data_IF_917065907310
#
_entry.id   IF_917065907310
#
_cell.length_a   1.000
_cell.length_b   1.000
_cell.length_c   1.000
_cell.angle_alpha   90.00
_cell.angle_beta   90.00
_cell.angle_gamma   90.00
#
_symmetry.space_group_name_H-M   'P 1'
#
loop_
_entity.id
_entity.type
_entity.pdbx_description
1 polymer ?
#
# COMPACT_ATOMS: atom_id res chain seq x y z
N UNK A 1 33.07 21.09 18.25
CA UNK A 1 33.84 19.88 18.39
C UNK A 1 33.30 18.64 17.37
N UNK A 2 34.33 18.27 16.20
CA UNK A 2 33.82 17.42 16.14
C UNK A 2 34.62 15.63 17.01
N UNK A 3 33.85 15.27 17.51
CA UNK A 3 33.89 13.77 18.11
C UNK A 3 34.38 12.73 16.94
N UNK A 4 35.58 12.21 17.40
CA UNK A 4 36.36 11.22 17.05
C UNK A 4 35.59 9.85 16.21
N UNK A 5 35.10 9.77 14.84
CA UNK A 5 34.39 8.28 15.25
C UNK A 5 34.90 7.23 14.78
N UNK A 6 34.63 6.15 15.82
CA UNK A 6 35.50 4.92 15.69
C UNK A 6 34.95 4.06 14.61
N UNK A 7 36.00 2.90 14.36
CA UNK A 7 35.55 1.97 13.67
C UNK A 7 36.09 0.56 14.35
N UNK A 8 34.89 -0.41 13.95
CA UNK A 8 34.33 -1.55 14.26
C UNK A 8 35.19 -2.78 13.73
N UNK A 9 34.49 -2.84 12.26
CA UNK A 9 34.83 -3.65 11.54
C UNK A 9 36.24 -3.99 11.11
N UNK A 10 37.45 -3.01 10.69
CA UNK A 10 38.27 -3.56 10.67
C UNK A 10 39.59 -3.85 12.02
N UNK A 11 38.62 -3.70 12.92
CA UNK A 11 39.21 -3.90 14.38
C UNK A 11 39.44 -5.57 14.42
N UNK A 12 38.28 -6.46 13.71
CA UNK A 12 37.82 -7.86 13.82
C UNK A 12 38.68 -8.72 13.44
N UNK A 13 38.71 -9.63 13.50
CA UNK A 13 39.58 -10.71 12.73
C UNK A 13 38.36 -11.24 11.61
N UNK A 14 38.75 -11.59 10.45
CA UNK A 14 37.99 -12.10 9.21
C UNK A 14 36.83 -13.20 9.43
N UNK A 15 37.69 -14.00 10.47
CA UNK A 15 36.29 -15.41 10.72
C UNK A 15 35.11 -14.47 11.28
N UNK A 16 35.33 -13.45 12.27
CA UNK A 16 33.70 -12.47 12.90
C UNK A 16 33.50 -11.90 12.01
N UNK A 17 33.97 -11.19 10.98
CA UNK A 17 33.73 -10.39 10.01
C UNK A 17 32.77 -11.26 9.23
N UNK A 18 33.09 -12.27 8.44
CA UNK A 18 32.86 -13.39 7.54
C UNK A 18 30.81 -13.61 8.35
N UNK A 19 31.17 -13.98 9.98
CA UNK A 19 29.88 -14.22 10.57
C UNK A 19 28.97 -13.03 10.86
N UNK A 20 29.27 -11.51 10.98
CA UNK A 20 28.46 -10.29 11.00
C UNK A 20 28.26 -10.38 9.55
N UNK A 21 28.89 -10.91 8.62
CA UNK A 21 27.72 -10.26 7.08
C UNK A 21 27.34 -11.48 6.84
N UNK A 22 27.25 -12.50 7.14
CA UNK A 22 26.02 -13.79 7.19
C UNK A 22 25.20 -13.57 8.33
N UNK A 23 25.03 -12.65 8.94
CA UNK A 23 23.63 -12.05 9.93
C UNK A 23 23.05 -10.95 9.41
N UNK A 24 24.06 -10.25 8.70
CA UNK A 24 23.43 -8.89 7.58
C UNK A 24 22.76 -8.99 6.15
N UNK A 25 22.55 -10.34 6.19
CA UNK A 25 21.61 -11.20 5.40
C UNK A 25 20.00 -10.35 5.19
N UNK A 26 19.60 -10.44 4.47
CA UNK A 26 18.15 -9.73 4.52
C UNK A 26 17.28 -10.27 5.71
N UNK A 27 16.79 -9.50 6.56
CA UNK A 27 15.75 -9.74 7.42
C UNK A 27 14.81 -10.26 7.06
N UNK A 28 13.77 -10.91 6.84
CA UNK A 28 12.80 -11.24 6.04
C UNK A 28 11.35 -10.28 6.88
N UNK A 29 12.36 -9.65 7.92
CA UNK A 29 11.19 -8.92 8.83
C UNK A 29 11.34 -7.67 8.38
N UNK A 30 9.96 -7.01 8.05
CA UNK A 30 10.07 -5.26 7.89
C UNK A 30 9.79 -4.54 9.05
N UNK A 31 10.84 -3.45 9.03
CA UNK A 31 10.95 -2.87 10.28
C UNK A 31 10.89 -1.38 9.81
N UNK A 32 10.80 -0.55 11.06
CA UNK A 32 10.76 1.24 11.07
C UNK A 32 12.10 1.57 11.98
N UNK A 33 12.27 0.71 12.58
CA UNK A 33 13.44 0.83 13.54
C UNK A 33 14.68 1.59 13.41
N UNK A 34 15.06 3.44 13.91
CA UNK A 34 16.80 3.65 13.49
C UNK A 34 16.69 4.41 12.18
N UNK A 35 14.92 4.66 11.59
CA UNK A 35 14.49 5.38 10.38
C UNK A 35 14.11 7.02 11.01
N UNK A 36 14.36 7.57 10.76
CA UNK A 36 13.92 9.52 11.27
C UNK A 36 12.23 9.52 11.32
N UNK A 37 11.61 8.45 9.99
CA UNK A 37 10.25 9.04 9.72
C UNK A 37 9.52 7.74 10.98
N UNK A 38 8.96 8.34 11.87
CA UNK A 38 7.56 7.08 12.37
C UNK A 38 6.73 6.86 11.45
N UNK A 39 5.61 6.04 11.85
CA UNK A 39 4.22 6.07 11.64
C UNK A 39 3.73 7.81 11.50
N UNK A 40 3.55 7.89 10.30
CA UNK A 40 2.18 9.32 10.48
C UNK A 40 1.06 9.06 9.95
N UNK A 41 -0.09 9.75 10.57
CA UNK A 41 -1.34 9.12 10.78
C UNK A 41 -2.51 10.58 10.35
N UNK A 42 -2.61 10.62 9.13
CA UNK A 42 -3.51 11.86 8.65
C UNK A 42 -5.58 11.62 8.38
N UNK A 43 -5.44 12.21 9.04
CA UNK A 43 -7.36 11.96 9.50
C UNK A 43 -7.76 13.01 8.31
N UNK A 44 -8.19 12.85 7.44
CA UNK A 44 -9.55 13.58 6.63
C UNK A 44 -11.05 12.90 6.82
N UNK A 45 -11.79 13.93 6.51
CA UNK A 45 -13.22 14.02 6.65
C UNK A 45 -13.66 12.44 6.13
N UNK A 46 -13.20 11.41 5.10
CA UNK A 46 -13.64 10.38 4.41
C UNK A 46 -12.48 9.34 4.26
N UNK A 47 -11.17 9.64 5.01
CA UNK A 47 -9.94 8.86 4.59
C UNK A 47 -8.92 8.95 5.86
N UNK A 48 -8.51 8.01 6.31
CA UNK A 48 -7.47 7.89 6.95
C UNK A 48 -6.20 7.52 6.60
N UNK A 49 -5.46 8.58 5.90
CA UNK A 49 -3.64 7.94 5.02
C UNK A 49 -2.92 7.82 6.44
N UNK A 50 -2.13 6.57 6.21
CA UNK A 50 -1.29 6.31 7.66
C UNK A 50 0.05 5.56 6.36
N UNK A 51 1.26 7.05 6.44
CA UNK A 51 2.35 6.30 6.36
C UNK A 51 3.79 6.09 6.92
N UNK A 52 4.24 4.85 6.34
CA UNK A 52 5.13 4.65 7.22
C UNK A 52 6.66 4.01 6.33
N UNK A 53 7.75 4.52 6.46
CA UNK A 53 9.12 3.89 5.63
C UNK A 53 9.11 3.14 6.56
N UNK A 54 9.66 1.74 5.70
CA UNK A 54 10.35 0.54 6.51
C UNK A 54 11.52 0.09 5.55
N UNK A 55 12.10 -0.97 6.29
CA UNK A 55 13.93 -1.57 5.73
C UNK A 55 12.82 -3.35 6.41
N UNK A 56 13.72 -3.86 5.35
CA UNK A 56 14.65 -5.28 5.80
C UNK A 56 16.19 -5.00 5.97
N UNK A 57 16.61 -4.36 6.15
CA UNK A 57 18.28 -4.27 6.79
C UNK A 57 18.42 -4.23 7.86
N UNK A 58 19.43 -4.80 8.61
CA UNK A 58 20.20 -5.07 9.95
C UNK A 58 19.88 -3.40 10.61
N UNK A 59 19.01 -3.82 11.82
CA UNK A 59 19.08 -3.07 13.01
C UNK A 59 20.29 -2.97 13.91
N UNK A 60 20.99 -4.20 13.70
CA UNK A 60 22.30 -4.28 14.63
C UNK A 60 23.20 -3.31 14.24
N UNK A 61 23.15 -2.85 12.69
CA UNK A 61 24.03 -2.05 12.09
C UNK A 61 23.52 -0.40 12.60
N UNK A 62 22.28 -0.29 12.13
CA UNK A 62 22.14 0.99 12.39
C UNK A 62 22.59 1.76 14.00
N UNK A 63 22.00 0.13 14.69
CA UNK A 63 22.50 0.46 16.28
C UNK A 63 23.72 1.48 16.80
N UNK A 64 24.31 1.12 16.00
CA UNK A 64 26.26 0.95 16.00
C UNK A 64 26.28 2.84 15.83
N UNK A 65 25.53 3.40 14.98
CA UNK A 65 24.80 4.90 15.15
C UNK A 65 25.47 5.73 16.63
N UNK A 66 24.28 4.68 17.16
CA UNK A 66 24.40 5.60 18.72
C UNK A 66 25.55 5.81 19.96
N UNK A 67 26.55 4.65 19.19
CA UNK A 67 28.32 4.45 19.99
C UNK A 67 28.70 5.20 18.95
N UNK A 68 28.92 5.92 17.79
CA UNK A 68 29.50 7.07 17.06
C UNK A 68 30.82 5.98 16.53
N UNK A 69 30.06 4.76 15.55
CA UNK A 69 31.12 4.09 14.69
C UNK A 69 30.36 4.23 13.54
N UNK A 70 31.76 4.55 12.47
CA UNK A 70 31.66 5.00 11.10
C UNK A 70 30.70 4.39 10.21
N UNK A 71 30.50 2.94 10.60
CA UNK A 71 30.01 1.83 9.56
C UNK A 71 28.32 2.08 9.86
N UNK A 72 27.72 2.46 11.07
CA UNK A 72 26.12 2.80 11.32
C UNK A 72 26.10 4.23 10.66
N UNK A 73 27.24 4.82 10.30
CA UNK A 73 26.53 5.92 9.99
C UNK A 73 26.31 5.97 7.85
N UNK A 74 27.52 5.16 7.78
CA UNK A 74 27.52 5.03 6.20
C UNK A 74 26.52 3.71 5.76
N UNK A 75 26.27 2.68 6.50
CA UNK A 75 24.82 2.04 6.50
C UNK A 75 23.53 2.60 6.28
N UNK A 76 23.79 3.39 7.63
CA UNK A 76 22.15 4.03 7.60
C UNK A 76 22.36 5.16 6.45
N UNK A 77 23.21 5.97 5.86
CA UNK A 77 23.49 6.68 4.36
C UNK A 77 22.52 5.74 3.20
N UNK A 78 23.37 4.37 3.03
CA UNK A 78 22.61 3.61 2.14
C UNK A 78 21.36 3.36 2.00
N UNK A 79 21.31 2.97 3.40
CA UNK A 79 20.18 2.27 3.57
C UNK A 79 18.78 3.44 3.32
N UNK A 80 18.75 5.11 3.56
CA UNK A 80 18.13 6.11 3.18
C UNK A 80 17.92 5.98 1.70
N UNK A 81 19.11 5.79 0.69
CA UNK A 81 18.97 5.91 -0.66
C UNK A 81 18.59 4.44 -1.16
N UNK A 82 18.84 3.53 -0.91
CA UNK A 82 18.22 2.43 -1.73
C UNK A 82 17.59 1.25 -1.35
N UNK A 83 17.12 1.24 -0.01
CA UNK A 83 16.67 0.01 0.49
C UNK A 83 15.37 0.55 1.53
N UNK A 84 14.94 1.48 1.24
CA UNK A 84 13.73 1.74 1.55
C UNK A 84 12.36 1.48 1.17
N UNK A 85 10.91 1.31 1.38
CA UNK A 85 9.92 0.74 1.30
C UNK A 85 9.31 1.70 2.00
N UNK A 86 8.22 2.58 1.03
CA UNK A 86 7.23 3.58 1.59
C UNK A 86 6.18 2.79 2.11
N UNK A 87 5.52 2.35 3.05
CA UNK A 87 4.35 1.61 3.37
C UNK A 87 3.04 2.67 2.96
N UNK A 88 1.97 2.67 2.36
CA UNK A 88 1.03 3.30 2.53
C UNK A 88 -0.36 3.14 2.84
N UNK A 89 -1.47 3.03 3.86
CA UNK A 89 -2.47 2.58 4.04
C UNK A 89 -3.55 3.86 4.23
N UNK A 90 -4.42 3.88 2.89
CA UNK A 90 -5.36 4.39 3.14
C UNK A 90 -7.04 3.67 3.72
N UNK A 91 -7.37 4.27 4.53
CA UNK A 91 -8.30 3.61 4.77
C UNK A 91 -9.89 4.50 4.44
N UNK A 92 -10.69 4.53 3.27
CA UNK A 92 -11.59 5.05 2.30
C UNK A 92 -12.91 4.85 3.21
N UNK A 93 -13.32 5.55 4.20
CA UNK A 93 -14.52 5.91 4.58
C UNK A 93 -15.90 6.48 4.26
N UNK A 94 -15.72 7.30 3.12
CA UNK A 94 -16.47 8.23 2.62
C UNK A 94 -17.44 7.88 1.92
N UNK A 95 -18.40 8.98 1.18
CA UNK A 95 -19.50 8.47 0.46
C UNK A 95 -18.83 9.20 -0.96
N UNK A 96 -18.99 8.58 -2.21
CA UNK A 96 -18.14 8.88 -3.29
C UNK A 96 -19.45 10.17 -3.88
N UNK A 97 -20.31 10.02 -3.03
CA UNK A 97 -21.25 11.52 -3.87
C UNK A 97 -21.08 13.00 -3.41
N UNK A 98 -20.30 12.53 -2.21
CA UNK A 98 -19.80 13.82 -1.37
C UNK A 98 -17.80 14.02 -1.08
N UNK A 99 -17.43 13.06 -2.03
CA UNK A 99 -15.88 13.18 -1.48
C UNK A 99 -15.30 14.01 -2.92
N UNK A 100 -14.73 14.73 -2.77
CA UNK A 100 -13.95 15.75 -3.69
C UNK A 100 -12.23 15.11 -3.99
N UNK A 101 -12.41 14.94 -4.99
CA UNK A 101 -10.64 14.21 -5.09
C UNK A 101 -9.75 15.82 -5.00
N UNK A 102 -10.14 16.94 -5.79
CA UNK A 102 -9.28 17.55 -5.94
C UNK A 102 -9.11 18.06 -4.72
N UNK A 103 -9.75 18.68 -3.68
CA UNK A 103 -9.88 18.81 -1.93
C UNK A 103 -9.01 18.03 -1.48
N UNK A 104 -8.95 16.69 -1.60
CA UNK A 104 -8.11 15.48 -0.81
C UNK A 104 -6.87 15.61 -1.58
N UNK A 105 -6.74 15.45 -2.88
CA UNK A 105 -4.93 16.22 -3.49
C UNK A 105 -4.51 16.89 -3.28
N UNK A 106 -5.20 18.36 -2.82
CA UNK A 106 -4.54 19.50 -2.37
C UNK A 106 -3.95 19.31 -0.99
N UNK A 107 -5.23 18.58 -0.02
CA UNK A 107 -4.32 18.59 1.46
C UNK A 107 -3.62 17.61 1.83
N UNK A 108 -3.41 16.20 0.69
CA UNK A 108 -2.44 15.13 0.63
C UNK A 108 -1.08 15.83 0.36
N UNK A 109 -1.10 16.49 -1.31
CA UNK A 109 0.12 16.73 -1.12
C UNK A 109 0.83 17.93 -0.67
N UNK A 110 0.07 18.89 0.24
CA UNK A 110 0.47 19.62 1.23
C UNK A 110 1.57 18.83 2.24
N UNK A 111 0.79 17.73 2.46
CA UNK A 111 1.15 16.98 3.57
C UNK A 111 2.63 16.02 3.34
N UNK A 112 2.47 15.80 2.48
CA UNK A 112 3.18 14.74 1.52
C UNK A 112 4.69 15.97 1.35
N UNK A 113 4.47 16.86 0.65
CA UNK A 113 5.34 18.08 0.38
C UNK A 113 5.93 18.43 1.14
N UNK A 114 5.28 18.78 2.71
CA UNK A 114 5.55 19.13 4.06
C UNK A 114 6.87 18.12 4.77
N UNK A 115 6.57 16.70 4.50
CA UNK A 115 7.42 15.59 4.78
C UNK A 115 8.47 15.50 4.20
N UNK A 116 8.25 15.75 2.69
CA UNK A 116 9.48 15.78 2.00
C UNK A 116 10.40 17.41 2.67
N UNK A 117 9.76 17.97 2.51
CA UNK A 117 10.64 19.35 3.03
C UNK A 117 11.49 18.78 4.44
N UNK A 118 10.95 18.00 5.42
CA UNK A 118 11.71 17.83 6.30
C UNK A 118 12.54 16.42 6.40
N UNK A 119 12.28 15.60 5.32
CA UNK A 119 13.00 14.32 5.01
C UNK A 119 13.14 14.24 3.58
N UNK A 120 14.47 14.80 3.28
CA UNK A 120 14.46 15.15 1.56
C UNK A 120 14.68 13.78 0.90
N UNK A 121 15.31 12.80 1.30
CA UNK A 121 15.36 11.34 0.71
C UNK A 121 14.01 11.23 0.72
N UNK A 122 13.25 11.07 1.09
CA UNK A 122 11.64 10.64 0.72
C UNK A 122 11.39 10.60 -0.97
N UNK A 123 12.02 11.71 -1.40
CA UNK A 123 11.78 11.36 -3.05
C UNK A 123 12.40 10.69 -3.62
N UNK A 124 13.95 10.39 -3.00
CA UNK A 124 14.59 8.77 -3.61
C UNK A 124 14.27 7.41 -3.64
N UNK A 125 13.11 7.30 -2.76
CA UNK A 125 12.37 6.24 -2.58
C UNK A 125 12.35 5.63 -3.87
N UNK A 126 12.26 4.32 -4.03
CA UNK A 126 11.72 3.58 -5.16
C UNK A 126 10.88 2.60 -5.49
N UNK A 127 10.72 2.08 -3.42
CA UNK A 127 9.69 1.66 -3.66
C UNK A 127 8.84 1.78 -2.52
N UNK A 128 7.72 1.68 -3.70
CA UNK A 128 6.07 2.14 -2.60
C UNK A 128 5.29 0.87 -2.68
N UNK A 129 4.26 0.85 -1.55
CA UNK A 129 3.77 -0.21 -1.08
C UNK A 129 2.26 0.26 -0.60
N UNK A 130 1.51 0.48 -1.31
CA UNK A 130 0.32 1.31 -1.24
C UNK A 130 -1.05 0.17 -1.34
N UNK A 131 -1.75 0.01 0.22
CA UNK A 131 -3.19 -0.55 0.50
C UNK A 131 -4.23 0.64 0.98
N UNK A 132 -4.85 0.29 -0.10
CA UNK A 132 -6.11 0.97 -0.11
C UNK A 132 -7.40 0.33 0.61
N UNK A 133 -8.38 -0.29 1.54
CA UNK A 133 -8.57 -0.17 2.15
C UNK A 133 -10.30 0.27 1.63
N UNK A 134 -11.16 -0.30 0.91
CA UNK A 134 -12.35 0.40 0.76
C UNK A 134 -13.61 0.03 2.12
N UNK A 135 -13.64 1.34 2.78
CA UNK A 135 -15.26 0.98 3.57
C UNK A 135 -15.98 1.67 4.00
N UNK A 136 -16.52 2.27 2.98
CA UNK A 136 -17.29 2.79 2.42
C UNK A 136 -19.28 2.59 2.91
N UNK A 137 -20.17 3.02 3.83
CA UNK A 137 -21.24 2.31 4.40
C UNK A 137 -22.45 2.71 3.48
N UNK A 138 -22.10 3.57 2.74
CA UNK A 138 -23.75 4.21 1.93
C UNK A 138 -23.81 3.41 0.60
N UNK A 139 -23.15 2.45 0.54
CA UNK A 139 -22.87 1.37 -0.58
C UNK A 139 -23.31 2.52 -2.08
N UNK A 140 -23.36 3.40 -2.57
CA UNK A 140 -23.21 4.47 -3.64
C UNK A 140 -21.88 4.44 -4.15
N UNK A 141 -22.08 3.97 -5.55
CA UNK A 141 -20.60 3.39 -6.31
C UNK A 141 -20.67 4.53 -7.29
N UNK A 142 -21.27 5.53 -7.67
CA UNK A 142 -21.12 6.16 -8.37
C UNK A 142 -21.40 8.10 -8.00
N UNK A 143 -20.45 9.12 -8.38
CA UNK A 143 -20.89 10.05 -8.12
C UNK A 143 -22.57 11.07 -8.67
N UNK A 144 -23.29 11.79 -7.99
CA UNK A 144 -23.82 12.56 -8.79
C UNK A 144 -23.57 12.85 -10.23
N UNK A 145 -24.55 12.62 -10.65
CA UNK A 145 -25.02 13.12 -12.24
C UNK A 145 -23.55 11.84 -13.33
N UNK A 146 -23.28 10.57 -12.37
CA UNK A 146 -22.75 9.88 -12.96
C UNK A 146 -21.29 10.04 -13.66
N UNK A 147 -20.24 11.19 -13.01
CA UNK A 147 -19.41 11.78 -13.97
C UNK A 147 -18.23 10.98 -13.63
N UNK A 148 -17.89 9.80 -12.25
CA UNK A 148 -17.22 9.61 -11.86
C UNK A 148 -17.56 8.06 -10.99
N UNK A 149 -17.13 7.01 -11.43
CA UNK A 149 -17.16 5.48 -11.01
C UNK A 149 -16.20 5.65 -9.83
N UNK A 150 -16.07 5.28 -8.68
CA UNK A 150 -15.79 4.55 -7.69
C UNK A 150 -14.41 4.17 -7.55
N UNK A 151 -14.20 3.13 -8.19
CA UNK A 151 -12.59 2.64 -9.08
C UNK A 151 -11.64 3.86 -9.45
N UNK A 152 -12.77 4.78 -10.14
CA UNK A 152 -11.41 5.90 -10.21
C UNK A 152 -10.67 6.71 -8.94
N UNK A 153 -11.40 6.77 -8.01
CA UNK A 153 -10.90 7.22 -6.65
C UNK A 153 -9.90 6.91 -6.15
N UNK A 154 -9.84 5.18 -5.76
CA UNK A 154 -8.30 4.78 -5.36
C UNK A 154 -7.06 5.18 -6.21
N UNK A 155 -7.38 4.88 -7.79
CA UNK A 155 -6.33 5.58 -8.47
C UNK A 155 -6.11 6.59 -9.10
N UNK A 156 -6.68 7.46 -8.70
CA UNK A 156 -6.39 8.99 -8.20
C UNK A 156 -5.91 9.28 -7.18
N UNK A 157 -5.88 8.58 -5.99
CA UNK A 157 -5.46 8.56 -4.61
C UNK A 157 -3.91 8.12 -5.16
N UNK A 158 -3.81 6.86 -5.66
CA UNK A 158 -2.05 6.76 -6.03
C UNK A 158 -1.40 7.89 -6.58
N UNK A 159 -1.73 8.34 -7.52
CA UNK A 159 -1.60 9.20 -8.22
C UNK A 159 -0.83 10.25 -7.13
N UNK A 160 -1.47 11.06 -6.70
CA UNK A 160 -1.33 11.84 -5.66
C UNK A 160 -0.41 11.48 -4.59
N UNK A 161 -0.69 9.37 -4.00
CA UNK A 161 0.18 9.26 -3.10
C UNK A 161 1.97 9.28 -3.77
N UNK A 162 1.74 8.46 -4.72
CA UNK A 162 2.95 8.36 -5.63
C UNK A 162 3.75 9.92 -6.31
N UNK A 163 3.02 11.22 -6.18
CA UNK A 163 3.35 12.50 -6.69
C UNK A 163 5.18 12.97 -6.03
N UNK A 164 5.10 12.37 -5.01
CA UNK A 164 6.53 12.89 -4.19
C UNK A 164 7.72 12.11 -5.05
N UNK A 165 7.74 10.90 -5.62
CA UNK A 165 9.03 10.38 -6.17
C UNK A 165 9.26 11.37 -7.24
N UNK A 166 10.23 11.27 -7.35
CA UNK A 166 10.57 12.20 -8.56
C UNK A 166 11.39 11.21 -9.56
N UNK A 167 10.86 12.05 -10.68
CA UNK A 167 10.52 11.41 -12.05
C UNK A 167 11.73 10.63 -12.82
N UNK A 168 13.06 10.91 -12.19
CA UNK A 168 13.75 10.05 -12.53
C UNK A 168 14.60 8.82 -12.18
N UNK A 169 13.76 8.87 -10.64
CA UNK A 169 13.78 7.68 -10.30
C UNK A 169 12.68 6.43 -10.29
N UNK A 170 11.47 7.33 -10.73
CA UNK A 170 10.54 6.59 -11.15
C UNK A 170 10.50 6.03 -12.29
N UNK A 171 11.26 6.41 -13.32
CA UNK A 171 11.58 5.85 -14.66
C UNK A 171 12.08 5.13 -14.66
N UNK A 172 13.15 5.17 -13.86
CA UNK A 172 14.57 3.98 -13.52
C UNK A 172 14.28 2.90 -12.98
N UNK A 173 13.96 2.65 -11.66
CA UNK A 173 13.79 2.22 -10.69
C UNK A 173 12.41 2.08 -9.70
N UNK A 174 11.53 2.75 -10.46
CA UNK A 174 10.17 3.11 -9.51
C UNK A 174 9.85 1.56 -9.81
N UNK A 175 9.35 1.05 -8.58
CA UNK A 175 8.45 -0.22 -8.06
C UNK A 175 7.29 -0.07 -6.99
N UNK A 176 5.47 0.24 -7.74
CA UNK A 176 4.95 0.22 -7.01
C UNK A 176 3.66 -0.50 -7.41
N UNK A 177 3.43 -1.27 -6.13
CA UNK A 177 3.15 -1.68 -5.63
C UNK A 177 1.35 -1.25 -4.98
N UNK A 178 -0.06 -1.15 -6.04
CA UNK A 178 -1.08 -0.91 -5.41
C UNK A 178 -1.66 -2.18 -4.77
N UNK A 179 -2.83 -2.45 -3.76
CA UNK A 179 -3.47 -3.47 -2.97
C UNK A 179 -5.10 -2.40 -3.16
N UNK A 180 -5.98 -3.00 -3.92
CA UNK A 180 -7.27 -2.57 -3.63
C UNK A 180 -8.34 -3.24 -2.58
N UNK A 181 -8.20 -2.99 -1.63
CA UNK A 181 -8.86 -4.00 -0.90
C UNK A 181 -10.59 -3.93 -0.57
N UNK A 182 -11.66 -4.88 -0.57
CA UNK A 182 -13.05 -4.30 -1.24
C UNK A 182 -13.15 -5.36 0.38
N UNK A 183 -13.79 -4.39 1.28
CA UNK A 183 -14.20 -5.44 2.43
C UNK A 183 -15.78 -5.37 2.12
N UNK A 184 -16.02 -7.19 2.99
CA UNK A 184 -17.26 -8.14 2.62
C UNK A 184 -18.06 -7.43 2.18
N UNK A 185 -18.62 -6.64 2.76
CA UNK A 185 -19.67 -6.13 2.72
C UNK A 185 -20.33 -4.59 1.47
N UNK A 186 -19.35 -4.29 1.32
CA UNK A 186 -18.86 -3.43 0.04
C UNK A 186 -18.68 -4.42 -1.21
N UNK A 187 -17.92 -5.15 -1.05
CA UNK A 187 -17.93 -6.92 -2.10
C UNK A 187 -19.74 -6.87 -2.36
N UNK A 188 -19.97 -7.22 -1.55
CA UNK A 188 -21.67 -7.74 -1.66
C UNK A 188 -22.31 -6.59 -2.07
N UNK A 189 -22.44 -5.16 -1.86
CA UNK A 189 -23.13 -4.16 -2.83
C UNK A 189 -22.33 -4.07 -3.84
N UNK A 190 -21.48 -4.19 -4.28
CA UNK A 190 -20.81 -4.00 -5.67
C UNK A 190 -21.16 -5.19 -6.78
N UNK A 191 -21.19 -6.31 -6.02
CA UNK A 191 -22.28 -7.22 -6.73
C UNK A 191 -23.79 -6.96 -7.38
N UNK A 192 -24.21 -6.35 -5.97
CA UNK A 192 -25.96 -6.57 -6.35
C UNK A 192 -26.31 -5.37 -7.11
N UNK A 193 -25.22 -3.90 -7.11
CA UNK A 193 -25.90 -2.46 -7.98
C UNK A 193 -25.42 -2.45 -9.08
N UNK A 194 -26.22 -2.30 -9.94
CA UNK A 194 -26.59 -1.81 -11.53
C UNK A 194 -25.56 -1.07 -11.29
N UNK A 195 -25.34 0.26 -11.19
CA UNK A 195 -24.09 1.14 -11.14
C UNK A 195 -23.06 0.17 -10.62
N UNK A 196 -21.98 -0.13 -11.66
CA UNK A 196 -20.85 -0.98 -11.26
C UNK A 196 -19.42 -0.43 -10.38
N UNK A 197 -19.06 -0.32 -9.77
CA UNK A 197 -17.41 0.12 -8.66
C UNK A 197 -17.06 0.62 -9.53
N UNK A 198 -16.63 0.27 -11.14
CA UNK A 198 -15.37 0.67 -11.82
C UNK A 198 -13.99 -0.09 -11.40
N UNK A 199 -14.28 -1.08 -11.22
CA UNK A 199 -12.76 -1.63 -10.77
C UNK A 199 -11.68 -1.98 -12.07
N UNK A 200 -12.20 -1.76 -13.42
CA UNK A 200 -12.07 -1.94 -14.66
C UNK A 200 -10.90 -0.84 -14.70
N UNK A 201 -12.10 0.27 -14.33
CA UNK A 201 -11.68 1.47 -14.17
C UNK A 201 -9.73 1.56 -13.44
N UNK A 202 -9.80 1.21 -12.45
CA UNK A 202 -8.69 1.12 -11.63
C UNK A 202 -7.65 0.52 -11.78
N UNK A 203 -7.43 -0.57 -12.95
CA UNK A 203 -6.74 -1.81 -13.36
C UNK A 203 -6.53 -1.64 -15.25
N UNK A 204 -7.01 -0.27 -15.57
CA UNK A 204 -6.84 0.23 -16.69
C UNK A 204 -5.35 1.00 -16.09
N UNK A 205 -4.12 0.35 -16.99
CA UNK A 205 -3.10 1.70 -16.79
C UNK A 205 -3.14 2.72 -17.14
N UNK A 206 -3.15 3.44 -16.73
CA UNK A 206 -2.93 4.82 -17.48
C UNK A 206 -2.61 5.06 -19.05
N UNK A 207 -3.23 5.41 -19.91
CA UNK A 207 -2.45 5.76 -21.10
C UNK A 207 -1.63 7.05 -20.91
N UNK A 208 -0.39 6.56 -21.92
CA UNK A 208 1.24 7.40 -21.83
C UNK A 208 1.20 8.69 -22.13
N UNK A 209 0.59 9.45 -22.36
CA UNK A 209 0.43 10.96 -21.43
C UNK A 209 0.36 11.12 -20.09
N UNK A 210 -0.41 10.70 -19.41
CA UNK A 210 -0.16 10.87 -18.03
C UNK A 210 0.17 9.71 -17.27
N UNK A 211 0.83 8.27 -17.51
CA UNK A 211 0.98 7.59 -16.71
C UNK A 211 2.01 7.64 -15.98
N UNK A 212 1.90 7.01 -14.94
CA UNK A 212 3.01 6.76 -13.63
C UNK A 212 3.91 5.81 -14.69
N UNK A 213 4.97 6.56 -15.32
CA UNK A 213 6.07 5.69 -16.03
C UNK A 213 6.70 5.25 -14.97
N UNK A 214 6.48 4.75 -14.25
CA UNK A 214 7.19 3.72 -13.36
C UNK A 214 7.83 2.45 -13.88
N UNK A 215 9.05 2.37 -13.44
CA UNK A 215 9.69 0.70 -13.96
C UNK A 215 8.76 -0.27 -13.99
N UNK A 216 8.39 -0.41 -12.81
CA UNK A 216 7.48 -1.68 -12.62
C UNK A 216 6.31 -1.08 -11.27
N UNK A 217 4.91 -1.47 -11.75
CA UNK A 217 3.41 -1.17 -11.26
C UNK A 217 3.18 -2.69 -11.01
N UNK A 218 2.56 -2.69 -10.24
CA UNK A 218 1.53 -3.74 -9.41
C UNK A 218 0.19 -3.21 -9.19
N UNK A 219 -1.12 -4.09 -9.71
CA UNK A 219 -1.95 -3.40 -9.50
C UNK A 219 -2.96 -4.91 -9.30
N UNK A 220 -3.35 -4.35 -7.58
CA UNK A 220 -4.06 -6.38 -7.07
C UNK A 220 -5.56 -5.75 -6.32
N UNK A 221 -6.76 -6.51 -6.87
CA UNK A 221 -7.84 -6.11 -6.19
C UNK A 221 -8.06 -6.90 -5.16
N UNK A 222 -8.35 -7.42 -4.33
CA UNK A 222 -8.66 -8.35 -3.05
C UNK A 222 -9.88 -7.75 -2.30
N UNK A 223 -10.46 -9.02 -1.90
CA UNK A 223 -11.52 -8.96 -0.79
C UNK A 223 -11.40 -9.97 -0.18
N UNK A 224 -11.79 -8.84 0.89
CA UNK A 224 -11.52 -9.19 2.86
C UNK A 224 -12.30 -10.40 3.06
N UNK A 225 -11.90 -11.12 3.90
CA UNK A 225 -12.70 -12.58 4.23
C UNK A 225 -13.91 -12.35 4.82
N UNK A 226 -14.97 -13.16 4.98
CA UNK A 226 -16.37 -12.94 5.89
C UNK A 226 -16.53 -12.92 7.11
N UNK A 227 -16.87 -11.73 7.84
CA UNK A 227 -16.43 -12.12 9.32
C UNK A 227 -16.91 -12.90 10.40
N UNK A 228 -16.74 -14.02 10.85
CA UNK A 228 -17.24 -15.16 10.86
C UNK A 228 -18.19 -15.07 11.65
N UNK A 229 -18.96 -13.68 12.37
CA UNK A 229 -20.29 -13.38 13.11
C UNK A 229 -21.41 -13.06 12.33
N UNK A 230 -21.66 -13.76 11.74
CA UNK A 230 -22.79 -13.36 10.97
C UNK A 230 -24.00 -13.64 11.62
N UNK A 231 -25.24 -12.53 11.96
CA UNK A 231 -26.56 -13.02 12.14
C UNK A 231 -27.32 -14.28 11.16
N UNK A 232 -27.33 -15.38 12.19
CA UNK A 232 -28.28 -16.16 11.28
C UNK A 232 -28.97 -16.08 10.58
N UNK A 233 -29.89 -15.41 10.60
CA UNK A 233 -30.94 -15.21 9.40
C UNK A 233 -30.73 -14.11 8.62
N UNK A 234 -29.69 -13.35 8.06
CA UNK A 234 -29.42 -12.73 7.26
C UNK A 234 -28.41 -13.48 5.65
N UNK A 235 -29.02 -14.17 4.95
CA UNK A 235 -28.25 -14.37 3.61
C UNK A 235 -27.07 -13.77 3.84
N UNK A 236 -25.83 -14.57 3.31
CA UNK A 236 -24.04 -14.50 2.77
C UNK A 236 -23.88 -12.78 2.15
N UNK A 237 -25.05 -12.36 1.57
CA UNK A 237 -24.92 -11.65 0.87
C UNK A 237 -25.18 -9.80 1.69
N UNK A 238 -25.97 -10.21 2.53
CA UNK A 238 -26.49 -9.04 3.38
C UNK A 238 -25.38 -8.21 4.13
N UNK A 239 -25.10 -6.88 3.79
CA UNK A 239 -24.32 -6.02 4.04
C UNK A 239 -24.79 -5.80 5.35
N UNK A 240 -23.51 -6.28 6.39
CA UNK A 240 -23.64 -6.13 8.21
C UNK A 240 -22.58 -5.14 8.17
N UNK A 241 -23.14 -4.03 8.55
CA UNK A 241 -21.88 -2.89 8.84
C UNK A 241 -21.48 -3.11 10.40
N UNK A 242 -20.30 -3.21 10.37
CA UNK A 242 -19.81 -3.20 11.61
C UNK A 242 -19.74 -2.44 12.37
N UNK A 243 -20.07 -2.40 14.17
CA UNK A 243 -19.75 -0.90 14.32
C UNK A 243 -18.32 -0.13 13.97
N UNK A 244 -18.75 1.38 13.43
CA UNK A 244 -17.64 1.96 13.04
C UNK A 244 -16.22 2.19 14.76
N UNK A 245 -15.50 1.18 14.39
CA UNK A 245 -14.58 1.66 15.44
C UNK A 245 -13.28 1.80 13.75
N UNK A 246 -12.70 3.00 14.42
CA UNK A 246 -11.58 3.18 13.39
C UNK A 246 -10.92 2.74 13.20
N UNK A 247 -10.63 1.71 12.02
CA UNK A 247 -10.08 0.54 11.43
C UNK A 247 -8.34 1.68 10.98
N UNK A 248 -7.71 0.73 10.86
CA UNK A 248 -6.06 1.03 10.43
C UNK A 248 -5.69 -0.17 10.18
N UNK A 249 -4.68 0.34 9.25
CA UNK A 249 -3.89 -0.22 8.11
C UNK A 249 -2.53 -0.91 8.46
N UNK A 250 -1.71 -0.19 8.88
CA UNK A 250 -0.62 -0.03 9.58
C UNK A 250 -0.29 -0.15 11.00
N UNK A 251 0.55 -1.19 11.50
CA UNK A 251 0.05 -1.89 12.93
C UNK A 251 1.71 -1.37 12.94
N UNK A 252 2.13 -0.85 14.38
CA UNK A 252 3.94 -0.71 14.49
C UNK A 252 3.85 -1.05 16.00
N UNK A 253 4.49 -2.11 15.83
CA UNK A 253 4.58 -2.61 17.58
C UNK A 253 5.59 -3.39 17.84
N UNK A 254 6.31 -3.47 18.48
CA UNK A 254 8.11 -3.60 19.30
C UNK A 254 8.97 -3.56 17.84
N UNK A 255 8.32 -2.15 17.10
CA UNK A 255 9.50 -1.88 15.42
C UNK A 255 9.50 -2.33 15.06
N UNK A 256 8.29 -4.00 14.90
CA UNK A 256 7.54 -4.39 13.68
C UNK A 256 6.90 -3.88 13.04
N UNK A 257 6.66 -3.31 11.75
CA UNK A 257 5.49 -3.16 11.14
C UNK A 257 4.92 -3.71 9.70
N UNK A 258 3.92 -4.23 10.23
CA UNK A 258 2.98 -4.85 9.41
C UNK A 258 1.66 -4.38 8.93
N UNK A 259 1.20 -5.14 8.18
CA UNK A 259 -0.10 -4.77 7.81
C UNK A 259 -0.94 -5.61 8.64
N UNK A 260 -2.22 -4.69 9.52
CA UNK A 260 -3.21 -5.31 10.27
C UNK A 260 -3.55 -6.77 9.58
N UNK A 261 -3.64 -7.49 10.19
CA UNK A 261 -4.03 -8.62 9.70
C UNK A 261 -5.13 -9.10 9.89
N UNK A 262 -6.00 -9.14 9.09
CA UNK A 262 -7.89 -9.10 8.59
C UNK A 262 -7.80 -10.13 8.17
N UNK A 263 -6.86 -11.37 8.29
CA UNK A 263 -7.20 -12.32 7.27
C UNK A 263 -6.49 -12.46 6.10
N UNK A 264 -6.31 -14.09 5.70
CA UNK A 264 -5.45 -13.93 3.86
C UNK A 264 -7.44 -13.55 3.60
N UNK A 265 -6.88 -12.18 2.96
CA UNK A 265 -8.10 -11.88 1.72
C UNK A 265 -8.25 -12.77 0.51
N UNK A 266 -9.10 -12.73 -0.31
CA UNK A 266 -8.63 -13.60 -1.83
C UNK A 266 -8.37 -12.40 -2.75
N UNK A 267 -7.41 -12.46 -3.54
CA UNK A 267 -6.66 -11.96 -4.24
C UNK A 267 -7.82 -11.85 -5.81
N UNK A 268 -8.48 -11.34 -6.01
CA UNK A 268 -9.49 -11.24 -7.23
C UNK A 268 -8.61 -11.03 -8.57
N UNK A 269 -7.90 -10.47 -8.42
CA UNK A 269 -7.37 -9.96 -9.90
C UNK A 269 -5.89 -9.14 -9.82
N UNK A 270 -4.70 -9.62 -9.98
CA UNK A 270 -3.43 -8.90 -10.20
C UNK A 270 -2.83 -8.41 -11.23
N UNK A 271 -2.56 -7.14 -12.12
CA UNK A 271 -2.04 -6.89 -12.97
C UNK A 271 -0.36 -6.28 -12.84
N UNK A 272 0.74 -6.72 -13.41
CA UNK A 272 1.74 -6.04 -13.19
C UNK A 272 2.56 -5.82 -14.77
N UNK A 273 2.54 -4.40 -14.50
CA UNK A 273 3.46 -3.68 -15.40
C UNK A 273 4.53 -3.71 -15.49
N UNK A 274 5.85 -4.37 -16.39
CA UNK A 274 6.63 -3.58 -16.42
C UNK A 274 7.12 -3.11 -18.05
N UNK A 275 8.18 -1.85 -17.71
CA UNK A 275 8.66 -1.33 -18.63
C UNK A 275 9.26 -1.63 -19.44
N UNK A 276 8.67 -1.66 -21.09
CA UNK A 276 9.20 -2.95 -21.84
C UNK A 276 9.06 -4.27 -21.70
N UNK A 277 8.15 -4.91 -20.82
CA UNK A 277 7.97 -6.01 -21.42
C UNK A 277 6.43 -6.04 -21.39
N UNK A 278 5.77 -7.42 -21.38
CA UNK A 278 4.40 -7.62 -22.02
C UNK A 278 3.80 -7.66 -20.08
N UNK A 279 2.56 -6.66 -20.39
CA UNK A 279 1.82 -6.98 -19.09
C UNK A 279 1.49 -8.28 -18.78
N UNK A 280 1.84 -8.56 -17.27
CA UNK A 280 1.31 -10.17 -16.62
C UNK A 280 0.08 -9.72 -16.00
N UNK A 281 -0.84 -10.61 -16.43
CA UNK A 281 -2.12 -10.54 -15.73
C UNK A 281 -2.17 -12.14 -15.17
N UNK A 282 -2.54 -11.93 -13.55
CA UNK A 282 -3.15 -12.91 -12.74
C UNK A 282 -4.22 -13.30 -12.07
N UNK A 283 -4.56 -14.01 -11.89
CA UNK A 283 -6.12 -14.09 -11.35
C UNK A 283 -5.68 -15.39 -10.48
N UNK A 284 -6.73 -15.72 -9.76
CA UNK A 284 -7.41 -16.89 -8.85
C UNK A 284 -6.73 -18.44 -9.63
N UNK A 285 -5.96 -18.72 -8.78
CA UNK A 285 -6.24 -20.11 -9.29
C UNK A 285 -7.31 -20.84 -8.44
N UNK A 286 -8.26 -21.40 -9.47
CA UNK A 286 -8.87 -21.64 -8.35
C UNK A 286 -9.45 -23.52 -8.40
N UNK A 287 -8.49 -23.90 -7.03
CA UNK A 287 -8.95 -25.01 -6.52
C UNK A 287 -10.38 -25.02 -5.34
N UNK A 288 -11.04 -23.99 -5.94
CA UNK A 288 -12.51 -23.58 -4.85
C UNK A 288 -13.72 -24.20 -5.84
N UNK A 289 -14.35 -24.88 -4.83
CA UNK A 289 -15.71 -25.72 -5.40
C UNK A 289 -16.72 -25.25 -5.39
N UNK A 290 -17.61 -24.96 -6.27
CA UNK A 290 -18.37 -24.16 -7.10
C UNK A 290 -20.04 -23.89 -6.50
N UNK A 291 -19.38 -24.27 -4.88
CA UNK A 291 -21.05 -24.14 -3.97
C UNK A 291 -21.19 -22.99 -2.82
N UNK A 292 -20.56 -21.79 -3.80
CA UNK A 292 -20.33 -20.90 -2.04
C UNK A 292 -20.68 -20.04 -2.66
N UNK A 293 -21.53 -19.16 -2.20
CA UNK A 293 -22.03 -17.60 -2.31
C UNK A 293 -20.79 -16.60 -2.53
N UNK A 294 -19.66 -17.06 -1.92
CA UNK A 294 -18.43 -16.36 -2.25
C UNK A 294 -18.45 -16.23 -3.54
N UNK A 295 -18.05 -17.23 -4.18
CA UNK A 295 -17.66 -17.45 -5.68
C UNK A 295 -17.96 -16.55 -6.23
N UNK A 296 -19.51 -16.47 -6.52
CA UNK A 296 -20.67 -15.74 -7.65
C UNK A 296 -20.00 -14.49 -7.22
N UNK A 297 -19.51 -13.97 -5.81
CA UNK A 297 -19.29 -12.66 -5.88
C UNK A 297 -18.25 -11.90 -6.17
N UNK A 298 -17.12 -13.07 -6.34
CA UNK A 298 -15.55 -13.04 -7.01
C UNK A 298 -15.70 -13.14 -8.47
N UNK A 299 -16.08 -14.18 -9.26
CA UNK A 299 -16.55 -14.04 -10.54
C UNK A 299 -17.33 -12.51 -11.00
N UNK A 300 -18.42 -11.91 -10.32
CA UNK A 300 -19.15 -10.75 -10.51
C UNK A 300 -17.78 -9.23 -10.47
N UNK A 301 -16.70 -9.17 -9.50
CA UNK A 301 -15.99 -8.57 -8.85
C UNK A 301 -14.58 -8.56 -10.01
N UNK A 302 -14.60 -10.01 -11.18
CA UNK A 302 -13.56 -10.14 -11.73
C UNK A 302 -14.06 -9.30 -12.38
N UNK A 303 -15.49 -9.66 -13.15
CA UNK A 303 -16.41 -9.45 -14.94
C UNK A 303 -15.99 -8.01 -14.74
N UNK A 304 -15.97 -7.21 -13.39
CA UNK A 304 -16.29 -5.65 -13.17
C UNK A 304 -14.81 -5.13 -13.13
N UNK A 305 -13.54 -5.72 -12.52
CA UNK A 305 -12.02 -5.66 -12.99
C UNK A 305 -11.86 -5.64 -14.92
N UNK A 306 -12.72 -7.31 -15.36
CA UNK A 306 -12.42 -6.62 -16.44
C UNK A 306 -13.12 -5.52 -17.58
N UNK A 307 -14.24 -4.98 -16.94
CA UNK A 307 -14.46 -3.80 -17.35
C UNK A 307 -16.09 -4.69 -18.24
N UNK A 308 -16.35 -5.88 -17.55
CA UNK A 308 -17.35 -6.14 -18.45
C UNK A 308 -18.66 -6.02 -17.53
N UNK A 309 -19.35 -5.76 -18.84
CA UNK A 309 -20.95 -5.64 -18.20
C UNK A 309 -20.85 -3.79 -17.82
#
# INVERSE_FOLDING_TARGET
MATAMRTLLPMLPPELRNSVYGYLSPSAISTNNGLPVQLKSYSCKHTLVQICPIHSGSTALLALQRYGFLEGNEYRTWLLNNAITLRIGVVFRGRVNTFVQEHWDKKIEAHLQKLAKQHPWLKKVTKYDIQILWDAPDGVLKSKHNRRSAGQIPHAMVWTLTGLMDEGVRKKAGDVQVRLRLEHHVAGVVVRSSPRFGLGSFMTLLPEVTALKCARQTLEVWKEPCPKILPRKSARLTPVVMKVAEKELLNCANGTVDWVGWGPGTLVMSKTEELGKQTCTTWMDTDIAYDSPTELMLFELLEDCQGRR
#
